data_IF_295375806208
#
_entry.id   IF_295375806208
#
_cell.length_a   1.000
_cell.length_b   1.000
_cell.length_c   1.000
_cell.angle_alpha   90.00
_cell.angle_beta   90.00
_cell.angle_gamma   90.00
#
_symmetry.space_group_name_H-M   'P 1'
#
loop_
_entity.id
_entity.type
_entity.pdbx_description
1 polymer ?
#
# COMPACT_ATOMS: atom_id res chain seq x y z
N UNK A 1 -15.95 21.20 -9.80
CA UNK A 1 -16.07 19.61 -10.31
C UNK A 1 -16.58 18.30 -8.50
N UNK A 2 -17.08 17.72 -9.49
CA UNK A 2 -17.75 16.20 -8.30
C UNK A 2 -17.03 15.55 -8.50
N UNK A 3 -15.82 15.01 -8.06
CA UNK A 3 -15.05 14.63 -7.78
C UNK A 3 -15.47 12.82 -7.58
N UNK A 4 -15.21 12.10 -8.75
CA UNK A 4 -15.63 10.43 -8.43
C UNK A 4 -15.15 10.21 -6.46
N UNK A 5 -15.85 9.74 -5.72
CA UNK A 5 -15.44 9.42 -4.47
C UNK A 5 -14.52 8.24 -4.78
N UNK A 6 -13.53 7.80 -4.00
CA UNK A 6 -12.16 7.10 -4.32
C UNK A 6 -13.46 6.04 -4.31
N UNK A 7 -13.00 4.94 -5.08
CA UNK A 7 -13.69 3.30 -4.92
C UNK A 7 -12.35 2.60 -4.12
N UNK A 8 -12.86 2.73 -2.44
CA UNK A 8 -12.12 2.33 -1.34
C UNK A 8 -12.34 0.69 -0.96
N UNK A 9 -13.41 -0.33 -1.83
CA UNK A 9 -13.90 -1.28 -1.19
C UNK A 9 -13.51 -1.86 -2.60
N UNK A 10 -13.31 -2.07 -3.62
CA UNK A 10 -13.37 -2.96 -5.03
C UNK A 10 -12.46 -3.81 -4.65
N UNK A 11 -11.05 -3.46 -4.20
CA UNK A 11 -10.07 -3.89 -4.06
C UNK A 11 -10.13 -5.71 -3.35
N UNK A 12 -11.49 -5.40 -2.63
CA UNK A 12 -11.72 -6.82 -1.79
C UNK A 12 -12.20 -7.97 -2.61
N UNK A 13 -12.43 -7.92 -4.04
CA UNK A 13 -12.85 -8.91 -4.95
C UNK A 13 -11.66 -9.66 -4.99
N UNK A 14 -10.30 -9.56 -4.80
CA UNK A 14 -8.78 -9.88 -5.00
C UNK A 14 -8.07 -9.77 -4.15
N UNK A 15 -8.78 -9.56 -2.50
CA UNK A 15 -7.56 -8.98 -1.68
C UNK A 15 -6.53 -10.21 -1.09
N UNK A 16 -6.97 -11.53 -1.61
CA UNK A 16 -6.22 -13.03 -1.20
C UNK A 16 -5.37 -12.64 -2.62
N UNK A 17 -5.29 -12.27 -3.58
CA UNK A 17 -4.17 -12.40 -4.52
C UNK A 17 -2.90 -10.89 -3.97
N UNK A 18 -3.94 -10.09 -3.59
CA UNK A 18 -3.08 -8.51 -3.00
C UNK A 18 -2.42 -9.20 -1.68
N UNK A 19 -3.10 -10.07 -0.98
CA UNK A 19 -1.87 -10.49 0.43
C UNK A 19 -0.53 -11.46 -0.26
N UNK A 20 -1.18 -12.54 -1.01
CA UNK A 20 -0.09 -13.29 -1.80
C UNK A 20 1.22 -11.99 -2.25
N UNK A 21 0.53 -10.95 -3.12
CA UNK A 21 1.46 -10.24 -3.24
C UNK A 21 2.44 -9.28 -2.50
N UNK A 22 2.14 -8.94 -0.98
CA UNK A 22 2.55 -8.80 0.26
C UNK A 22 3.63 -9.93 0.56
N UNK A 23 3.18 -11.22 0.72
CA UNK A 23 4.33 -12.26 0.87
C UNK A 23 5.01 -12.26 -0.03
N UNK A 24 4.64 -12.28 -1.40
CA UNK A 24 6.03 -12.03 -2.59
C UNK A 24 6.91 -10.49 -2.24
N UNK A 25 6.50 -9.19 -1.93
CA UNK A 25 7.28 -8.65 -1.34
C UNK A 25 7.64 -8.71 -0.07
N UNK A 26 7.34 -9.57 0.84
CA UNK A 26 8.54 -9.88 1.94
C UNK A 26 9.77 -10.65 1.70
N UNK A 27 9.57 -11.63 0.71
CA UNK A 27 10.47 -12.54 0.51
C UNK A 27 11.53 -11.74 -0.45
N UNK A 28 10.52 -10.16 -1.26
CA UNK A 28 11.96 -9.69 -1.79
C UNK A 28 12.53 -8.98 -1.16
N UNK A 29 11.91 -8.18 -0.50
CA UNK A 29 12.59 -7.43 0.30
C UNK A 29 13.48 -7.87 1.49
N UNK A 30 13.20 -9.27 1.78
CA UNK A 30 14.41 -9.69 2.68
C UNK A 30 15.66 -9.98 2.05
N UNK A 31 15.88 -10.43 0.55
CA UNK A 31 16.81 -10.69 -0.44
C UNK A 31 17.27 -9.32 -0.73
N UNK A 32 16.48 -8.32 -1.14
CA UNK A 32 16.66 -7.74 -2.47
C UNK A 32 17.06 -6.21 -1.62
N UNK A 33 17.54 -6.03 -0.36
CA UNK A 33 17.70 -4.87 0.60
C UNK A 33 19.17 -3.93 -0.22
N UNK A 34 19.55 -4.54 -1.07
CA UNK A 34 20.84 -3.58 -1.95
C UNK A 34 20.24 -3.17 -2.92
N UNK A 35 19.38 -3.46 -3.92
CA UNK A 35 19.01 -3.38 -4.58
C UNK A 35 18.16 -2.13 -5.18
N UNK A 36 17.01 -2.02 -4.39
CA UNK A 36 15.95 -1.33 -4.38
C UNK A 36 16.59 0.17 -3.33
N UNK A 37 16.79 1.18 -3.61
CA UNK A 37 16.68 2.41 -2.73
C UNK A 37 15.54 3.27 -2.50
N UNK A 38 15.48 3.67 -1.17
CA UNK A 38 14.37 4.94 -1.13
C UNK A 38 15.16 6.12 -0.90
N UNK A 39 14.69 7.34 -2.05
CA UNK A 39 15.54 8.35 -1.90
C UNK A 39 14.63 9.87 -0.98
N UNK A 40 13.40 9.12 -0.94
CA UNK A 40 12.29 10.12 -0.41
C UNK A 40 12.49 9.92 0.88
N UNK A 41 13.27 8.58 1.37
CA UNK A 41 13.15 8.57 2.88
C UNK A 41 15.15 8.21 3.38
N UNK A 42 15.85 8.72 2.88
CA UNK A 42 16.91 8.50 3.00
C UNK A 42 17.90 8.63 4.27
N UNK A 43 17.51 9.51 5.33
CA UNK A 43 17.85 9.72 6.14
C UNK A 43 17.71 8.62 7.14
N UNK A 44 16.44 7.90 6.77
CA UNK A 44 15.95 6.55 7.76
C UNK A 44 15.42 6.85 9.26
N UNK A 45 15.72 8.15 9.97
CA UNK A 45 15.03 8.87 11.30
C UNK A 45 13.68 8.95 11.17
N UNK A 46 12.95 8.97 10.27
CA UNK A 46 11.37 9.32 9.85
C UNK A 46 11.20 8.04 10.47
N UNK A 47 10.09 7.63 10.97
CA UNK A 47 9.01 6.45 11.33
C UNK A 47 7.94 6.40 10.48
N UNK A 48 7.39 5.37 10.30
CA UNK A 48 5.61 5.28 9.27
C UNK A 48 5.40 4.16 9.72
N UNK A 49 4.29 3.98 11.35
CA UNK A 49 3.94 3.29 11.96
C UNK A 49 5.17 2.94 13.05
N UNK A 50 5.31 1.57 13.23
CA UNK A 50 6.04 0.79 13.81
C UNK A 50 7.63 1.14 13.26
N UNK A 51 7.73 1.14 11.93
CA UNK A 51 8.65 0.90 10.94
C UNK A 51 9.58 2.16 10.62
N UNK A 52 10.79 1.82 10.01
CA UNK A 52 11.48 2.96 9.31
C UNK A 52 10.60 3.47 8.02
N UNK A 53 10.38 4.51 7.96
CA UNK A 53 10.14 5.23 6.78
C UNK A 53 10.43 4.46 5.35
N UNK A 54 12.08 4.80 5.11
CA UNK A 54 13.08 3.76 4.27
C UNK A 54 12.36 2.55 3.95
N UNK A 55 12.10 1.84 4.76
CA UNK A 55 12.13 0.37 4.45
C UNK A 55 10.94 0.29 4.12
N UNK A 56 9.51 0.76 4.69
CA UNK A 56 8.18 1.15 4.39
C UNK A 56 8.28 1.13 2.88
N UNK A 57 8.91 3.19 2.36
CA UNK A 57 9.15 2.85 1.03
C UNK A 57 9.63 2.10 0.05
N UNK A 58 11.00 1.28 0.31
CA UNK A 58 11.73 0.00 -0.63
C UNK A 58 10.76 -1.18 -0.83
N UNK A 59 9.90 -1.27 0.42
CA UNK A 59 8.56 -2.13 0.25
C UNK A 59 7.58 -1.59 -0.66
N UNK A 60 7.05 -0.79 -0.44
CA UNK A 60 6.02 -0.11 -1.60
C UNK A 60 6.79 -0.05 -2.79
N UNK A 61 7.38 0.13 -2.59
CA UNK A 61 8.23 0.13 -4.56
C UNK A 61 8.36 -1.68 -5.13
N UNK A 62 8.46 -2.19 -4.41
CA UNK A 62 8.88 -3.46 -4.39
C UNK A 62 7.13 -3.95 -4.31
N UNK A 63 6.58 -3.47 -3.81
CA UNK A 63 4.86 -4.15 -3.88
C UNK A 63 3.89 -3.62 -4.91
N UNK A 64 4.55 -2.57 -5.49
CA UNK A 64 4.07 -1.90 -6.69
C UNK A 64 4.85 -2.92 -7.68
N UNK A 65 5.61 -3.17 -7.91
CA UNK A 65 6.71 -3.83 -8.78
C UNK A 65 5.62 -5.33 -9.02
N UNK A 66 5.44 -5.73 -7.33
CA UNK A 66 4.99 -7.05 -7.39
C UNK A 66 3.39 -7.10 -7.97
N UNK A 67 3.10 -6.38 -7.58
CA UNK A 67 1.37 -6.13 -8.31
C UNK A 67 1.47 -5.56 -9.96
N UNK A 68 2.14 -5.18 -10.24
CA UNK A 68 2.42 -5.11 -11.95
C UNK A 68 2.91 -6.18 -12.47
N UNK A 69 3.72 -6.93 -12.04
CA UNK A 69 4.10 -8.37 -12.60
C UNK A 69 3.11 -9.26 -12.58
N UNK A 70 2.28 -9.47 -11.68
CA UNK A 70 1.14 -10.67 -12.02
C UNK A 70 -0.39 -9.94 -12.61
N UNK A 71 -0.04 -8.68 -13.44
CA UNK A 71 -0.90 -8.51 -14.07
C UNK A 71 -1.00 -9.25 -15.50
N UNK A 72 -2.10 -9.95 -16.05
CA UNK A 72 -2.14 -10.94 -17.23
C UNK A 72 -1.90 -10.42 -18.53
N UNK A 73 -1.90 -8.79 -18.71
CA UNK A 73 -1.79 -8.41 -19.89
C UNK A 73 -0.71 -7.71 -19.83
N UNK A 74 -0.11 -7.65 -20.73
CA UNK A 74 1.25 -6.72 -20.35
C UNK A 74 1.20 -5.10 -21.13
N UNK A 75 -0.39 -5.12 -21.83
CA UNK A 75 -0.68 -3.73 -21.94
C UNK A 75 -0.98 -2.87 -21.23
N UNK A 76 -1.18 -3.52 -19.83
CA UNK A 76 -1.63 -2.61 -18.92
C UNK A 76 -0.70 -2.57 -17.40
N UNK A 77 0.34 -2.40 -18.22
CA UNK A 77 1.52 -2.75 -16.89
C UNK A 77 1.46 -1.59 -15.86
N UNK A 78 0.49 -0.58 -15.78
CA UNK A 78 0.44 0.44 -14.90
C UNK A 78 -0.68 -0.49 -13.74
N UNK A 79 -0.27 0.07 -12.89
CA UNK A 79 -1.04 0.06 -11.59
C UNK A 79 -2.32 0.93 -12.05
N UNK A 80 -3.76 0.13 -11.24
CA UNK A 80 -5.08 1.14 -11.61
C UNK A 80 -5.62 1.41 -10.68
N UNK A 81 -6.78 2.10 -10.51
CA UNK A 81 -7.45 2.64 -9.17
C UNK A 81 -7.43 1.77 -8.41
N UNK A 82 -8.12 0.51 -8.42
CA UNK A 82 -8.23 -0.89 -7.86
C UNK A 82 -6.65 -1.43 -6.61
N UNK A 83 -5.78 -1.09 -7.48
CA UNK A 83 -4.53 -1.38 -7.29
C UNK A 83 -3.75 -0.18 -5.97
N UNK A 84 -4.08 0.95 -6.03
CA UNK A 84 -4.05 2.00 -5.76
C UNK A 84 -5.37 1.97 -3.99
N UNK A 85 -6.11 1.71 -4.60
CA UNK A 85 -7.23 1.41 -2.96
C UNK A 85 -6.98 0.64 -2.38
N UNK A 86 -5.96 -0.89 -2.58
CA UNK A 86 -5.27 -1.63 -1.70
C UNK A 86 -4.15 -1.17 -1.48
N UNK A 87 -3.34 -0.03 -2.33
CA UNK A 87 -1.81 0.43 -1.85
C UNK A 87 -2.06 1.67 -0.74
N UNK A 88 -3.17 2.09 -0.88
CA UNK A 88 -3.64 3.35 0.10
C UNK A 88 -3.98 2.12 1.27
N UNK A 89 -4.53 1.52 1.42
CA UNK A 89 -5.28 0.73 2.73
C UNK A 89 -4.06 -0.19 3.20
N UNK A 90 -3.62 -0.70 2.29
CA UNK A 90 -2.11 -1.41 3.19
C UNK A 90 -1.13 -0.24 3.88
N UNK A 91 -0.78 1.01 3.32
CA UNK A 91 -0.17 2.29 3.70
C UNK A 91 -0.83 2.47 5.45
N UNK A 92 -2.10 3.24 5.21
CA UNK A 92 -2.99 2.81 6.65
C UNK A 92 -3.04 2.20 7.34
N UNK A 93 -3.19 0.77 7.40
CA UNK A 93 -2.94 -0.35 8.36
C UNK A 93 -1.64 -0.38 8.54
N UNK A 94 -0.86 -0.26 8.01
CA UNK A 94 0.70 0.59 8.70
C UNK A 94 0.87 1.80 9.82
N UNK A 95 0.26 2.71 9.12
CA UNK A 95 0.39 4.32 9.76
C UNK A 95 -0.40 4.12 11.47
N UNK A 96 -1.84 3.21 11.22
CA UNK A 96 -2.62 3.13 12.63
C UNK A 96 -1.97 2.03 13.45
N UNK A 97 -1.52 1.05 13.31
CA UNK A 97 -0.88 -0.07 14.42
C UNK A 97 0.41 0.29 15.56
N UNK A 98 0.11 1.76 15.95
CA UNK A 98 0.83 2.00 16.62
C UNK A 98 -0.19 3.28 17.62
N UNK A 99 0.61 3.78 18.90
CA UNK A 99 -0.03 4.80 19.86
C UNK A 99 0.67 6.23 19.17
N UNK A 100 1.87 6.68 18.50
CA UNK A 100 2.21 7.45 18.56
C UNK A 100 1.99 8.20 17.78
N UNK A 101 2.08 9.56 18.35
CA UNK A 101 1.50 10.88 17.66
C UNK A 101 2.74 11.31 16.52
N UNK A 102 3.94 10.89 16.42
CA UNK A 102 4.86 11.50 15.60
C UNK A 102 5.27 10.80 14.50
N UNK A 103 4.71 9.80 14.13
CA UNK A 103 4.67 8.87 12.80
C UNK A 103 4.20 9.75 11.23
N UNK A 104 4.72 9.31 10.27
CA UNK A 104 4.57 10.08 9.05
C UNK A 104 3.56 9.99 8.91
N UNK A 105 2.24 10.53 8.19
CA UNK A 105 0.98 10.42 7.75
C UNK A 105 1.16 9.93 6.15
N UNK A 106 0.06 9.07 5.45
CA UNK A 106 -0.09 8.20 4.28
C UNK A 106 -0.07 9.43 3.29
N UNK A 107 -0.61 11.00 3.16
CA UNK A 107 -0.09 12.16 2.62
C UNK A 107 1.04 13.12 2.49
N UNK A 108 1.86 12.88 3.82
CA UNK A 108 2.69 13.22 3.36
C UNK A 108 4.03 11.99 2.96
N UNK A 109 3.87 10.74 3.28
CA UNK A 109 4.45 9.64 2.56
C UNK A 109 4.14 9.77 0.94
N UNK A 110 2.75 10.06 0.90
CA UNK A 110 2.83 10.38 -0.89
C UNK A 110 3.56 11.43 -1.35
N UNK A 111 3.45 12.52 -0.44
CA UNK A 111 4.23 13.95 -1.39
C UNK A 111 5.48 13.85 -1.33
N UNK A 112 6.33 13.13 -0.35
CA UNK A 112 7.61 12.50 -0.30
C UNK A 112 7.59 11.85 -1.53
N UNK A 113 6.88 10.94 -1.65
CA UNK A 113 7.19 9.89 -2.19
C UNK A 113 7.28 10.11 -4.02
N UNK A 114 6.32 11.05 -4.16
CA UNK A 114 5.57 12.07 -5.82
C UNK A 114 6.80 13.11 -5.85
N UNK A 115 8.11 13.80 -4.80
CA UNK A 115 8.55 14.83 -5.22
C UNK A 115 10.14 14.26 -5.77
N UNK A 116 10.39 13.07 -4.73
CA UNK A 116 11.65 12.03 -4.73
C UNK A 116 12.24 10.70 -5.43
N UNK A 117 11.24 10.25 -5.72
CA UNK A 117 11.23 8.99 -6.79
C UNK A 117 11.09 9.11 -8.17
N UNK A 118 11.94 8.88 -8.81
CA UNK A 118 11.93 9.36 -10.03
C UNK A 118 11.07 8.09 -10.67
N UNK A 119 10.76 6.87 -10.34
CA UNK A 119 9.65 6.27 -11.02
C UNK A 119 8.36 6.59 -10.88
N UNK A 120 8.49 7.57 -9.98
CA UNK A 120 6.98 7.99 -9.39
C UNK A 120 6.75 9.36 -9.78
N UNK A 121 7.57 10.19 -10.32
CA UNK A 121 7.58 11.92 -10.44
C UNK A 121 6.42 11.63 -11.53
N UNK A 122 6.31 10.57 -12.78
CA UNK A 122 5.59 10.49 -13.92
C UNK A 122 4.34 9.59 -13.95
N UNK A 123 4.15 9.05 -13.15
CA UNK A 123 2.78 8.40 -12.29
C UNK A 123 2.14 9.47 -11.07
N UNK A 124 0.67 9.67 -11.66
CA UNK A 124 0.33 10.57 -11.19
C UNK A 124 -0.23 10.13 -9.91
N UNK A 125 0.83 10.04 -8.56
CA UNK A 125 0.04 9.92 -7.43
C UNK A 125 -1.18 10.65 -6.75
N UNK A 126 -1.26 11.98 -7.49
CA UNK A 126 -2.57 12.80 -7.32
C UNK A 126 -3.30 12.09 -6.51
N UNK A 127 -3.87 12.41 -4.92
CA UNK A 127 -5.08 12.28 -4.22
C UNK A 127 -4.86 10.43 -4.26
N UNK A 128 -4.28 9.41 -4.85
CA UNK A 128 -4.26 7.93 -4.64
C UNK A 128 -3.98 7.44 -3.20
N UNK A 129 -3.02 8.15 -3.10
CA UNK A 129 -2.61 7.62 -1.48
C UNK A 129 -2.71 8.89 -0.47
N UNK A 130 -3.43 8.92 0.16
CA UNK A 130 -4.13 9.59 1.14
C UNK A 130 -4.48 9.06 2.86
N UNK A 131 -4.69 10.02 3.92
CA UNK A 131 -4.86 9.36 5.72
C UNK A 131 -6.35 8.81 5.32
N UNK A 132 -7.17 7.90 5.45
CA UNK A 132 -8.06 7.12 5.71
C UNK A 132 -9.03 7.59 6.80
N UNK A 133 -10.17 8.11 6.85
CA UNK A 133 -10.51 7.86 8.51
C UNK A 133 -10.55 6.53 9.73
N UNK A 134 -10.46 6.71 10.35
CA UNK A 134 -9.89 5.72 11.16
C UNK A 134 -11.53 5.01 11.33
N UNK A 135 -12.44 5.40 11.46
CA UNK A 135 -14.23 4.66 11.50
C UNK A 135 -13.53 3.86 10.23
N UNK A 136 -13.87 4.49 8.39
CA UNK A 136 -13.68 3.56 7.35
C UNK A 136 -12.67 2.60 7.93
N UNK A 137 -11.10 3.03 8.11
CA UNK A 137 -10.62 2.00 8.22
C UNK A 137 -10.75 0.45 9.30
N UNK A 138 -11.56 0.89 10.12
CA UNK A 138 -11.93 0.08 11.21
C UNK A 138 -13.30 -0.84 10.30
N UNK A 139 -14.03 -0.06 9.77
CA UNK A 139 -15.03 -0.68 8.87
C UNK A 139 -14.17 -2.05 7.53
N UNK A 140 -12.95 -1.33 7.08
CA UNK A 140 -12.51 -2.06 6.03
C UNK A 140 -11.70 -3.53 6.74
N UNK A 141 -10.73 -3.39 8.41
CA UNK A 141 -10.70 -4.17 8.83
C UNK A 141 -11.81 -5.39 8.99
N UNK A 142 -12.97 -5.07 9.61
CA UNK A 142 -14.08 -5.75 9.74
C UNK A 142 -14.48 -6.71 8.61
N UNK A 143 -14.80 -6.08 7.72
CA UNK A 143 -14.92 -6.95 5.91
C UNK A 143 -14.01 -8.17 5.76
N UNK A 144 -13.13 -7.55 5.67
CA UNK A 144 -11.72 -8.09 6.20
C UNK A 144 -11.98 -9.60 7.09
N UNK A 145 -12.58 -9.23 8.17
CA UNK A 145 -12.52 -10.48 9.07
C UNK A 145 -13.59 -11.47 9.12
N UNK A 146 -14.57 -10.66 8.50
CA UNK A 146 -15.85 -11.60 8.04
C UNK A 146 -15.72 -12.24 6.86
N UNK A 147 -14.91 -11.90 5.74
CA UNK A 147 -14.43 -12.65 4.41
C UNK A 147 -13.49 -14.04 5.01
N UNK A 148 -13.00 -13.55 5.64
CA UNK A 148 -11.97 -15.02 6.35
C UNK A 148 -12.69 -15.88 6.81
N UNK A 149 -14.06 -15.39 8.32
CA UNK A 149 -14.84 -16.33 8.65
C UNK A 149 -15.69 -16.97 7.92
N UNK A 150 -15.72 -16.80 7.19
CA UNK A 150 -17.04 -16.95 5.60
C UNK A 150 -16.19 -18.32 5.27
N UNK A 151 -15.17 -18.26 4.86
CA UNK A 151 -14.21 -18.93 3.97
C UNK A 151 -13.95 -19.91 5.12
N UNK A 152 -13.74 -19.80 6.40
CA UNK A 152 -13.53 -21.18 6.80
C UNK A 152 -14.82 -21.96 7.60
N UNK A 153 -16.09 -21.28 7.30
CA UNK A 153 -17.26 -22.28 7.02
C UNK A 153 -17.51 -23.06 6.00
N UNK A 154 -17.12 -22.75 4.94
CA UNK A 154 -16.89 -23.88 3.65
C UNK A 154 -15.94 -24.94 3.54
N UNK A 155 -15.60 -25.35 4.67
CA UNK A 155 -14.03 -26.09 4.92
C UNK A 155 -14.63 -27.31 5.90
N UNK A 156 -15.51 -27.26 6.34
CA UNK A 156 -16.04 -28.51 7.12
C UNK A 156 -17.25 -29.72 5.59
#
# INVERSE_FOLDING_TARGET
MSGREPDIYSFFKEFKEYKECEGAMKNAFSRDKLKTTCDSFSTGVQKFGNERANDVCVKFKILCKVIQSKKKNPNTENLNDIDFAYLNYWLNSLSRNTTINHDLTVDQFQKEMSDREYEFVSVTFDKKLYDIKLITLLSINNMQKILHSDISLYHI
#
